data_IF_751941017946
#
_entry.id   IF_751941017946
#
_cell.length_a   1.000
_cell.length_b   1.000
_cell.length_c   1.000
_cell.angle_alpha   90.00
_cell.angle_beta   90.00
_cell.angle_gamma   90.00
#
_symmetry.space_group_name_H-M   'P 1'
#
loop_
_entity.id
_entity.type
_entity.pdbx_description
1 polymer ?
#
# COMPACT_ATOMS: atom_id res chain seq x y z
N UNK A 1 41.15 31.35 19.68
CA UNK A 1 41.53 30.06 19.43
C UNK A 1 40.08 29.05 20.10
N UNK A 2 39.24 29.11 19.78
CA UNK A 2 38.48 28.41 20.32
C UNK A 2 38.93 26.60 20.14
N UNK A 3 38.57 26.12 21.48
CA UNK A 3 38.98 24.48 21.25
C UNK A 3 37.91 23.83 20.22
N UNK A 4 38.30 23.87 19.24
CA UNK A 4 37.34 22.36 18.51
C UNK A 4 37.33 21.15 19.28
N UNK A 5 36.15 21.10 20.24
CA UNK A 5 36.36 19.94 20.95
C UNK A 5 36.06 18.46 20.04
N UNK A 6 36.81 17.53 19.80
CA UNK A 6 36.60 16.04 19.60
C UNK A 6 35.29 15.85 19.84
N UNK A 7 34.90 15.62 18.82
CA UNK A 7 33.46 14.88 18.72
C UNK A 7 33.72 13.35 18.61
N UNK A 8 32.75 12.66 19.55
CA UNK A 8 33.02 11.49 19.28
C UNK A 8 31.43 10.73 19.40
N UNK A 9 31.50 9.49 18.22
CA UNK A 9 29.71 9.31 18.07
C UNK A 9 29.52 8.14 18.31
N UNK A 10 28.59 7.43 18.79
CA UNK A 10 27.96 5.96 18.74
C UNK A 10 26.91 6.46 17.61
N UNK A 11 27.53 5.35 16.52
CA UNK A 11 26.60 5.45 15.12
C UNK A 11 26.03 4.47 15.09
N UNK A 12 24.51 4.11 15.15
CA UNK A 12 23.92 3.09 15.59
C UNK A 12 23.42 3.03 13.83
N UNK A 13 23.56 2.00 13.00
CA UNK A 13 22.86 1.63 11.93
C UNK A 13 21.81 0.95 12.09
N UNK A 14 22.08 -0.18 13.12
CA UNK A 14 20.65 -0.94 13.09
C UNK A 14 20.31 -1.77 14.54
N UNK A 15 19.81 -2.48 15.49
CA UNK A 15 19.60 -2.86 16.55
C UNK A 15 20.87 -3.49 17.14
N UNK A 16 21.63 -4.19 16.13
CA UNK A 16 22.85 -4.82 16.49
C UNK A 16 24.56 -4.42 15.91
N UNK A 17 24.01 -3.22 15.09
CA UNK A 17 25.44 -2.54 14.33
C UNK A 17 25.79 -1.17 14.48
N UNK A 18 26.74 -1.20 15.43
CA UNK A 18 27.13 0.05 15.83
C UNK A 18 28.43 0.61 15.86
N UNK A 19 28.69 1.48 15.01
CA UNK A 19 29.95 2.19 15.08
C UNK A 19 30.54 3.23 15.63
N UNK A 20 32.05 3.07 16.03
CA UNK A 20 32.12 4.26 16.92
C UNK A 20 33.18 5.21 15.68
N UNK A 21 32.53 6.48 15.63
CA UNK A 21 33.20 7.62 15.04
C UNK A 21 34.04 8.41 15.94
N UNK A 22 34.76 9.56 15.40
CA UNK A 22 36.13 9.79 16.37
C UNK A 22 36.18 11.41 14.83
N UNK A 23 35.75 12.51 15.38
CA UNK A 23 36.08 13.52 14.64
C UNK A 23 36.35 14.12 15.12
N UNK A 24 38.04 14.44 14.46
CA UNK A 24 38.72 15.31 15.20
C UNK A 24 38.12 17.19 15.60
N UNK A 25 37.04 17.83 14.99
CA UNK A 25 36.45 18.62 14.90
C UNK A 25 35.25 18.71 15.27
N UNK A 26 33.81 19.36 15.52
CA UNK A 26 32.79 19.30 15.61
C UNK A 26 32.53 19.96 14.03
N UNK A 27 31.45 19.26 13.37
CA UNK A 27 31.17 20.06 12.16
C UNK A 27 30.41 21.03 11.82
N UNK A 28 30.41 21.81 11.16
CA UNK A 28 29.69 23.31 11.19
C UNK A 28 27.94 22.97 10.85
N UNK A 29 27.48 22.32 10.26
CA UNK A 29 26.71 21.78 10.32
C UNK A 29 25.71 20.20 10.16
N UNK A 30 24.53 19.80 10.22
CA UNK A 30 24.01 18.47 10.19
C UNK A 30 24.54 17.65 8.84
N UNK A 31 24.08 18.51 8.10
CA UNK A 31 24.62 18.24 6.43
C UNK A 31 26.20 17.68 6.37
N UNK A 32 27.12 18.43 6.98
CA UNK A 32 28.53 18.00 7.13
C UNK A 32 28.53 16.91 7.88
N UNK A 33 27.94 16.62 8.74
CA UNK A 33 28.16 15.48 10.00
C UNK A 33 27.66 14.47 8.60
N UNK A 34 26.41 14.42 8.47
CA UNK A 34 25.90 13.40 7.37
C UNK A 34 27.10 13.23 6.18
N UNK A 35 27.46 14.11 5.78
CA UNK A 35 28.77 13.89 4.48
C UNK A 35 30.10 12.95 5.15
N UNK A 36 30.20 13.57 6.58
CA UNK A 36 31.26 12.72 6.97
C UNK A 36 31.21 11.08 6.84
N UNK A 37 29.92 11.03 7.67
CA UNK A 37 29.10 9.49 8.33
C UNK A 37 29.59 8.97 6.89
N UNK A 38 28.81 9.35 5.98
CA UNK A 38 28.59 8.83 4.57
C UNK A 38 29.73 8.11 3.74
N UNK A 39 31.12 9.11 3.45
CA UNK A 39 32.56 9.11 3.68
C UNK A 39 33.20 8.28 4.32
N UNK A 40 32.92 7.78 5.67
CA UNK A 40 34.02 7.04 6.35
C UNK A 40 32.91 5.75 6.11
N UNK A 41 31.56 5.88 6.55
CA UNK A 41 30.82 4.46 6.56
C UNK A 41 30.60 3.79 4.71
N UNK A 42 31.09 4.43 4.20
CA UNK A 42 30.45 3.91 2.58
C UNK A 42 29.17 4.00 2.45
N UNK A 43 28.46 4.90 2.87
CA UNK A 43 26.64 5.09 2.71
C UNK A 43 26.58 5.52 1.09
N UNK A 44 26.62 5.31 0.42
CA UNK A 44 25.47 5.69 -1.37
C UNK A 44 24.32 6.72 -1.29
N UNK A 45 23.57 6.61 0.05
CA UNK A 45 22.21 6.79 -0.31
C UNK A 45 21.71 7.94 0.89
N UNK A 46 20.92 8.55 0.97
CA UNK A 46 20.31 9.70 1.83
C UNK A 46 19.50 9.04 3.13
N UNK A 47 20.21 9.69 4.25
CA UNK A 47 19.98 9.81 5.63
C UNK A 47 19.56 10.89 5.96
N UNK A 48 18.16 11.22 7.67
CA UNK A 48 19.15 11.76 8.24
C UNK A 48 19.34 11.61 9.75
N UNK A 49 19.77 11.87 10.42
CA UNK A 49 20.47 11.79 11.93
C UNK A 49 18.86 11.75 13.08
N UNK A 50 19.04 10.92 13.37
CA UNK A 50 18.25 10.60 15.06
C UNK A 50 19.22 10.86 16.05
N UNK A 51 19.38 11.48 17.51
CA UNK A 51 20.52 11.49 18.19
C UNK A 51 19.23 11.28 19.79
N UNK A 52 19.91 10.34 21.07
CA UNK A 52 19.10 10.85 22.10
C UNK A 52 19.32 11.82 22.99
N UNK A 53 18.30 12.05 23.46
CA UNK A 53 17.95 13.87 24.16
C UNK A 53 17.93 13.89 25.15
N UNK A 54 18.79 14.48 25.78
CA UNK A 54 18.88 14.26 27.23
C UNK A 54 17.45 14.78 28.54
N UNK A 55 16.83 16.02 27.67
CA UNK A 55 15.40 16.35 28.34
C UNK A 55 14.32 16.05 27.85
N UNK A 56 14.56 14.85 27.23
CA UNK A 56 13.06 13.98 26.41
C UNK A 56 13.39 12.50 27.50
N UNK A 57 14.33 12.04 28.39
CA UNK A 57 14.13 10.32 29.10
C UNK A 57 15.04 9.92 28.03
N UNK A 58 15.92 10.52 27.36
CA UNK A 58 17.08 9.75 26.25
C UNK A 58 15.63 9.77 24.72
N UNK A 59 14.75 9.81 25.00
CA UNK A 59 13.93 9.59 23.64
C UNK A 59 15.39 10.02 22.34
N UNK A 60 14.50 9.15 21.55
CA UNK A 60 15.19 9.53 19.80
C UNK A 60 14.15 10.39 19.41
N UNK A 61 14.89 11.65 19.20
CA UNK A 61 15.13 12.95 18.71
C UNK A 61 15.82 13.11 17.04
N UNK A 62 14.88 13.92 15.87
CA UNK A 62 15.14 14.28 14.85
C UNK A 62 16.68 15.74 15.20
N UNK A 63 17.93 15.27 14.55
CA UNK A 63 18.91 16.27 15.48
C UNK A 63 18.77 17.31 13.56
N UNK A 64 18.34 18.37 14.39
CA UNK A 64 17.78 19.73 13.34
C UNK A 64 19.20 20.48 13.30
N UNK A 65 19.80 20.11 14.84
CA UNK A 65 20.70 21.71 14.41
C UNK A 65 21.91 21.03 15.15
N UNK A 66 23.34 21.51 14.67
CA UNK A 66 24.41 20.66 15.05
C UNK A 66 24.87 20.83 16.58
N UNK A 67 24.36 22.25 16.80
CA UNK A 67 24.39 22.79 18.92
C UNK A 67 23.93 21.14 19.87
N UNK A 68 22.64 20.78 19.47
CA UNK A 68 22.14 20.02 20.16
C UNK A 68 22.79 18.52 20.57
N UNK A 69 23.68 18.57 19.89
CA UNK A 69 24.64 17.14 19.69
C UNK A 69 25.63 17.20 20.68
N UNK A 70 25.72 16.26 21.91
CA UNK A 70 26.73 16.87 23.05
C UNK A 70 28.15 16.39 22.45
N UNK A 71 29.22 16.48 23.02
CA UNK A 71 30.15 15.80 22.51
C UNK A 71 31.06 14.56 22.71
N UNK A 72 29.75 13.61 23.26
CA UNK A 72 29.72 12.62 23.35
C UNK A 72 28.32 12.33 22.96
N UNK A 73 28.16 11.50 22.01
CA UNK A 73 26.76 11.35 21.40
C UNK A 73 26.62 9.84 20.89
N UNK A 74 25.40 9.17 21.20
CA UNK A 74 24.48 8.22 20.07
C UNK A 74 23.66 8.88 19.08
N UNK A 75 24.25 8.29 17.85
CA UNK A 75 23.44 9.09 16.64
C UNK A 75 22.58 7.59 16.30
N UNK A 76 21.48 7.75 15.36
CA UNK A 76 20.98 6.87 14.85
C UNK A 76 21.09 7.29 13.49
N UNK A 77 20.97 6.61 12.46
CA UNK A 77 20.76 6.53 11.05
C UNK A 77 19.62 6.20 10.33
N UNK A 78 18.68 6.99 10.30
CA UNK A 78 17.53 6.79 9.41
C UNK A 78 17.51 6.78 7.92
N UNK A 79 17.70 6.09 7.27
CA UNK A 79 17.22 6.17 6.10
C UNK A 79 16.09 6.79 5.08
N UNK A 80 16.53 7.82 4.24
CA UNK A 80 15.78 8.13 3.68
C UNK A 80 15.37 7.58 2.68
N UNK A 81 13.53 6.73 2.78
CA UNK A 81 13.55 6.42 1.42
C UNK A 81 13.39 7.74 0.62
N UNK A 82 13.29 7.51 -0.90
CA UNK A 82 12.50 8.92 -1.35
C UNK A 82 11.44 8.53 -1.70
N UNK A 83 10.40 8.04 -0.45
CA UNK A 83 8.83 8.18 -0.72
C UNK A 83 8.56 9.80 -1.22
N UNK A 84 8.46 9.57 -2.19
CA UNK A 84 8.00 11.04 -3.37
C UNK A 84 6.91 11.82 -2.41
N UNK A 85 7.03 13.64 -1.75
CA UNK A 85 6.72 14.13 -1.33
C UNK A 85 4.85 13.98 -1.01
N UNK A 86 4.25 13.18 -0.25
CA UNK A 86 3.32 13.73 0.72
C UNK A 86 3.07 12.63 2.13
N UNK A 87 3.43 13.76 3.36
CA UNK A 87 2.97 13.41 4.46
C UNK A 87 3.76 12.98 5.53
N UNK A 88 3.76 14.15 6.56
CA UNK A 88 3.96 14.29 7.65
C UNK A 88 3.55 12.83 8.56
N UNK A 89 4.31 12.45 9.46
CA UNK A 89 4.25 11.84 10.56
C UNK A 89 3.44 10.63 10.57
N UNK A 90 4.68 9.42 10.87
CA UNK A 90 4.55 8.39 12.06
C UNK A 90 3.60 7.83 12.35
N UNK A 91 3.55 6.44 11.74
CA UNK A 91 4.07 5.39 12.93
C UNK A 91 4.59 3.80 12.54
N UNK A 92 5.28 3.11 13.14
CA UNK A 92 5.77 1.78 12.53
C UNK A 92 5.36 0.88 12.39
N UNK A 93 5.64 -0.40 11.40
CA UNK A 93 5.69 -1.54 11.73
C UNK A 93 6.27 -2.28 11.52
N UNK A 94 7.03 -3.05 12.76
CA UNK A 94 8.22 -3.91 12.71
C UNK A 94 7.81 -5.34 12.03
N UNK A 95 8.45 -5.92 10.77
CA UNK A 95 8.68 -7.13 10.13
C UNK A 95 9.97 -7.28 10.19
N UNK A 96 10.49 -8.49 11.02
CA UNK A 96 11.68 -8.82 11.50
C UNK A 96 11.70 -10.12 9.47
N UNK A 97 12.87 -9.84 9.09
CA UNK A 97 13.19 -10.76 8.21
C UNK A 97 14.31 -11.17 8.55
N UNK A 98 14.78 -12.42 9.25
CA UNK A 98 15.92 -13.53 9.29
C UNK A 98 16.18 -13.90 8.00
N UNK A 99 17.79 -13.62 7.60
CA UNK A 99 18.64 -14.31 6.78
C UNK A 99 19.71 -13.78 6.73
N UNK A 100 20.47 -15.11 7.32
CA UNK A 100 21.68 -15.54 7.50
C UNK A 100 22.51 -15.80 6.42
N UNK A 101 23.84 -15.53 6.16
CA UNK A 101 24.38 -15.99 5.33
C UNK A 101 24.54 -15.08 3.24
N UNK A 102 25.27 -15.04 3.11
CA UNK A 102 26.17 -14.19 2.01
C UNK A 102 25.99 -15.55 1.23
N UNK A 103 24.99 -15.76 0.05
CA UNK A 103 25.99 -15.80 -1.50
C UNK A 103 25.03 -14.86 -2.22
N UNK A 104 26.16 -14.11 -3.20
CA UNK A 104 26.40 -13.84 -4.67
C UNK A 104 24.86 -13.58 -5.58
N UNK A 105 24.71 -12.22 -5.78
CA UNK A 105 24.11 -11.83 -7.57
C UNK A 105 23.13 -10.63 -7.27
N UNK A 106 22.80 -10.43 -8.75
CA UNK A 106 23.74 -9.84 -9.34
C UNK A 106 23.57 -8.06 -9.43
N UNK A 107 24.79 -7.50 -9.84
CA UNK A 107 24.22 -6.27 -10.78
C UNK A 107 23.56 -5.85 -11.55
N UNK A 108 22.43 -4.85 -11.86
CA UNK A 108 22.27 -4.10 -12.67
C UNK A 108 20.03 -4.18 -12.68
N UNK A 109 20.16 -3.45 -11.75
CA UNK A 109 18.69 -2.84 -11.60
C UNK A 109 18.86 -1.59 -12.68
N UNK A 110 18.21 -1.36 -13.75
CA UNK A 110 17.99 -0.52 -15.01
C UNK A 110 17.15 0.85 -14.60
N UNK A 111 17.45 1.89 -15.21
CA UNK A 111 17.08 3.03 -14.77
C UNK A 111 15.67 3.03 -15.89
N UNK A 112 14.63 2.92 -14.70
CA UNK A 112 12.93 2.75 -15.07
C UNK A 112 12.71 3.80 -16.37
N UNK A 113 12.21 3.08 -17.93
CA UNK A 113 11.82 3.94 -19.03
C UNK A 113 11.19 5.18 -19.14
N UNK A 114 11.09 6.18 -19.51
CA UNK A 114 9.69 7.26 -19.74
C UNK A 114 8.90 6.67 -20.04
N UNK A 115 8.65 5.46 -21.20
CA UNK A 115 7.62 4.77 -21.55
C UNK A 115 8.16 3.65 -21.46
N UNK A 116 7.36 2.79 -20.70
CA UNK A 116 6.65 1.35 -20.82
C UNK A 116 7.02 0.67 -21.68
N UNK A 117 7.76 -0.72 -22.29
CA UNK A 117 7.49 -1.25 -22.98
C UNK A 117 6.87 -2.49 -23.22
N UNK A 118 5.83 -2.78 -23.91
CA UNK A 118 4.40 -4.22 -23.54
C UNK A 118 5.68 -5.01 -24.14
N UNK A 119 5.48 -6.12 -23.28
CA UNK A 119 6.28 -7.50 -24.04
C UNK A 119 5.72 -7.88 -24.72
N UNK A 120 5.61 -9.13 -25.36
CA UNK A 120 5.11 -9.85 -26.42
C UNK A 120 4.76 -11.28 -25.34
N UNK A 121 3.14 -11.48 -24.83
CA UNK A 121 2.39 -12.37 -24.41
C UNK A 121 2.34 -13.64 -25.47
N UNK A 122 1.49 -14.58 -24.39
CA UNK A 122 1.80 -16.18 -25.26
C UNK A 122 0.47 -15.97 -26.43
N UNK A 123 0.93 -16.76 -27.80
CA UNK A 123 0.46 -16.50 -28.88
C UNK A 123 -0.99 -16.83 -28.44
N UNK A 124 -1.52 -17.34 -28.04
CA UNK A 124 -3.22 -17.30 -27.41
C UNK A 124 -3.65 -15.78 -27.17
N UNK A 125 -2.84 -15.30 -26.15
CA UNK A 125 -3.27 -14.25 -25.76
C UNK A 125 -2.88 -13.05 -26.69
N UNK A 126 -1.82 -12.89 -27.28
CA UNK A 126 -1.55 -11.92 -28.29
C UNK A 126 -2.72 -12.35 -29.84
N UNK A 127 -3.40 -13.04 -29.93
CA UNK A 127 -4.38 -13.39 -30.90
C UNK A 127 -5.45 -12.68 -30.07
N UNK A 128 -5.91 -13.23 -28.76
CA UNK A 128 -7.60 -12.51 -28.41
C UNK A 128 -7.00 -11.02 -28.02
N UNK A 129 -6.67 -10.56 -28.13
CA UNK A 129 -5.88 -8.96 -27.44
C UNK A 129 -6.09 -8.55 -29.12
N UNK A 130 -5.29 -8.65 -29.95
CA UNK A 130 -5.77 -8.26 -31.04
C UNK A 130 -6.78 -8.73 -31.66
N UNK A 131 -7.99 -9.64 -31.28
CA UNK A 131 -9.08 -9.72 -31.95
C UNK A 131 -9.99 -8.55 -31.06
N UNK A 132 -9.97 -8.34 -30.12
CA UNK A 132 -10.25 -7.33 -28.62
C UNK A 132 -10.29 -5.78 -29.44
N UNK A 133 -8.78 -5.49 -29.64
CA UNK A 133 -8.79 -4.51 -30.12
C UNK A 133 -9.39 -4.15 -31.35
N UNK A 134 -9.43 -5.01 -32.36
CA UNK A 134 -9.93 -4.34 -33.02
C UNK A 134 -12.03 -4.01 -33.11
N UNK A 135 -12.27 -5.19 -32.36
CA UNK A 135 -13.65 -4.97 -31.55
C UNK A 135 -14.09 -3.79 -31.09
N UNK A 136 -13.19 -3.58 -30.39
CA UNK A 136 -12.69 -2.57 -29.54
C UNK A 136 -12.90 -0.61 -30.59
N UNK A 137 -12.11 -1.18 -31.48
CA UNK A 137 -11.88 0.24 -32.24
C UNK A 137 -13.32 0.39 -32.98
N UNK A 138 -14.00 -0.95 -33.53
CA UNK A 138 -15.01 -0.78 -34.26
C UNK A 138 -16.80 -0.29 -33.32
N UNK A 139 -16.61 -0.96 -32.28
CA UNK A 139 -17.56 -0.87 -30.87
C UNK A 139 -17.93 -0.56 -29.95
N UNK A 140 -16.52 0.01 -29.67
CA UNK A 140 -16.19 0.46 -28.56
C UNK A 140 -15.99 -0.96 -27.50
N UNK A 141 -16.12 -2.01 -27.68
CA UNK A 141 -16.20 -2.78 -26.87
C UNK A 141 -15.01 -3.25 -25.91
N UNK A 142 -14.76 -3.61 -24.68
CA UNK A 142 -13.96 -4.06 -24.22
C UNK A 142 -14.23 -5.65 -24.09
N UNK A 143 -13.05 -6.29 -24.02
CA UNK A 143 -12.82 -7.65 -24.04
C UNK A 143 -13.02 -8.36 -22.59
N UNK A 144 -13.44 -9.63 -22.69
CA UNK A 144 -13.54 -10.10 -21.21
C UNK A 144 -12.29 -11.45 -20.93
N UNK A 145 -11.55 -11.19 -19.99
CA UNK A 145 -10.32 -12.26 -20.14
C UNK A 145 -10.55 -13.85 -19.56
N UNK A 146 -10.21 -14.53 -19.65
CA UNK A 146 -9.93 -16.37 -18.91
C UNK A 146 -9.48 -15.63 -17.76
N UNK A 147 -9.36 -16.54 -16.46
CA UNK A 147 -8.44 -16.55 -15.72
C UNK A 147 -6.95 -16.92 -16.21
N UNK A 148 -6.35 -17.60 -17.03
CA UNK A 148 -5.42 -18.21 -17.55
C UNK A 148 -4.69 -17.22 -18.53
N UNK A 149 -5.83 -16.54 -19.17
CA UNK A 149 -5.28 -15.10 -20.35
C UNK A 149 -4.84 -14.20 -19.18
N UNK A 150 -5.41 -13.88 -18.05
CA UNK A 150 -5.06 -12.87 -16.91
C UNK A 150 -3.74 -13.13 -16.63
N UNK A 151 -3.89 -14.35 -16.23
CA UNK A 151 -2.24 -14.58 -15.39
C UNK A 151 -1.50 -14.67 -16.31
N UNK A 152 -1.50 -14.97 -17.48
CA UNK A 152 -0.37 -15.23 -18.49
C UNK A 152 0.28 -13.53 -18.73
N UNK A 153 -0.37 -12.72 -18.70
CA UNK A 153 -0.69 -10.78 -19.02
C UNK A 153 0.36 -10.71 -17.83
N UNK A 154 -0.34 -10.59 -16.13
CA UNK A 154 -0.03 -10.46 -15.01
C UNK A 154 1.53 -11.54 -15.17
N UNK A 155 1.83 -12.34 -15.20
CA UNK A 155 3.22 -12.78 -15.28
C UNK A 155 4.13 -12.34 -15.84
N UNK A 156 3.62 -11.96 -17.19
CA UNK A 156 4.94 -11.63 -18.29
C UNK A 156 4.98 -9.73 -18.11
N UNK A 157 4.40 -9.26 -17.73
CA UNK A 157 4.48 -7.67 -17.35
C UNK A 157 4.68 -7.90 -15.65
N UNK A 158 4.91 -8.78 -14.96
CA UNK A 158 5.27 -9.08 -13.60
C UNK A 158 6.99 -9.21 -13.98
N UNK A 159 7.35 -10.24 -14.74
CA UNK A 159 8.63 -10.18 -15.18
C UNK A 159 9.49 -9.05 -15.93
N UNK A 160 8.91 -8.67 -16.65
CA UNK A 160 9.14 -7.68 -17.03
C UNK A 160 9.56 -6.42 -16.50
N UNK A 161 9.00 -5.93 -15.64
CA UNK A 161 8.77 -5.16 -14.16
C UNK A 161 10.22 -5.42 -13.35
N UNK A 162 10.20 -6.78 -12.98
CA UNK A 162 10.86 -6.85 -12.26
C UNK A 162 12.79 -6.98 -12.66
N UNK A 163 13.05 -7.25 -13.96
CA UNK A 163 13.82 -7.55 -14.58
C UNK A 163 14.65 -5.48 -14.90
N UNK A 164 13.38 -4.74 -14.57
CA UNK A 164 13.89 -3.26 -14.67
C UNK A 164 13.86 -2.81 -12.90
N UNK A 165 13.19 -3.50 -12.21
CA UNK A 165 13.29 -2.94 -10.35
C UNK A 165 12.45 -4.11 -9.63
N UNK A 166 13.12 -5.22 -8.59
CA UNK A 166 12.58 -5.83 -8.04
C UNK A 166 11.50 -5.18 -7.11
N UNK A 167 11.58 -4.21 -6.74
CA UNK A 167 10.42 -3.40 -6.21
C UNK A 167 10.11 -1.92 -6.58
N UNK A 168 8.97 -1.77 -7.55
CA UNK A 168 8.91 -0.90 -8.44
C UNK A 168 7.99 0.13 -7.31
N UNK A 169 7.75 1.10 -7.88
CA UNK A 169 6.79 2.35 -6.86
C UNK A 169 5.57 2.08 -7.63
N UNK A 170 4.53 2.42 -6.67
CA UNK A 170 3.03 2.93 -7.62
C UNK A 170 3.31 3.64 -8.61
N UNK A 171 3.82 4.23 -8.67
CA UNK A 171 3.69 5.41 -9.96
C UNK A 171 4.30 4.37 -11.21
N UNK A 172 5.64 3.93 -10.79
CA UNK A 172 6.35 2.69 -12.04
C UNK A 172 5.14 1.81 -12.47
N UNK A 173 4.54 0.82 -11.59
CA UNK A 173 3.33 0.21 -11.71
C UNK A 173 2.41 0.68 -12.64
N UNK A 174 2.08 1.88 -12.28
CA UNK A 174 1.16 2.40 -13.04
C UNK A 174 1.36 2.70 -14.49
N UNK A 175 2.78 3.38 -14.35
CA UNK A 175 3.39 3.82 -16.20
C UNK A 175 3.25 2.33 -17.00
N UNK A 176 3.76 1.03 -16.26
CA UNK A 176 3.28 0.12 -17.03
C UNK A 176 1.91 -0.23 -17.16
N UNK A 177 1.12 -0.66 -16.44
CA UNK A 177 -0.59 -0.28 -16.53
C UNK A 177 -1.35 0.58 -17.57
N UNK A 178 -0.38 1.61 -18.10
CA UNK A 178 -0.57 3.03 -18.82
C UNK A 178 -0.51 2.27 -20.43
N UNK A 179 0.58 2.11 -20.60
CA UNK A 179 1.32 1.16 -21.28
C UNK A 179 0.74 0.15 -22.48
N UNK A 180 0.25 -0.62 -21.37
CA UNK A 180 -0.73 -2.03 -21.43
C UNK A 180 -1.50 -1.86 -22.07
N UNK A 181 -2.36 -0.41 -21.71
CA UNK A 181 -3.83 -0.09 -21.99
C UNK A 181 -3.40 0.64 -22.96
N UNK A 182 -2.73 1.35 -23.13
CA UNK A 182 -2.51 2.57 -24.12
C UNK A 182 -2.36 1.08 -25.70
N UNK A 183 -1.46 0.47 -25.39
CA UNK A 183 -1.15 -1.02 -26.73
C UNK A 183 -2.61 -1.75 -26.84
N UNK A 184 -3.22 -1.80 -25.62
CA UNK A 184 -4.22 -3.07 -25.83
C UNK A 184 -5.40 -2.32 -25.43
N UNK A 185 -5.94 -1.43 -25.81
CA UNK A 185 -7.24 -0.16 -25.40
C UNK A 185 -8.17 -1.35 -25.13
N UNK A 186 -8.71 -2.65 -25.85
CA UNK A 186 -9.75 -3.48 -25.08
C UNK A 186 -9.35 -3.90 -23.67
N UNK A 187 -8.18 -3.95 -23.30
CA UNK A 187 -8.28 -3.89 -21.66
C UNK A 187 -8.94 -3.02 -20.58
N UNK A 188 -9.18 -1.73 -21.34
CA UNK A 188 -9.50 -0.70 -20.39
C UNK A 188 -10.84 -0.88 -19.56
N UNK A 189 -10.44 -0.48 -18.42
CA UNK A 189 -12.22 -0.88 -17.40
C UNK A 189 -13.08 0.19 -17.50
N UNK A 190 -14.39 -1.25 -17.71
CA UNK A 190 -15.45 0.05 -18.38
C UNK A 190 -15.96 1.16 -17.20
N UNK A 191 -15.89 2.05 -17.58
CA UNK A 191 -16.65 3.34 -17.33
C UNK A 191 -15.19 4.17 -16.46
N UNK A 192 -14.03 3.70 -16.25
CA UNK A 192 -12.94 4.41 -16.08
C UNK A 192 -12.39 5.69 -17.39
N UNK A 193 -12.12 6.61 -16.69
CA UNK A 193 -11.24 7.66 -17.77
C UNK A 193 -9.81 7.44 -18.57
N UNK A 194 -9.40 6.80 -17.61
CA UNK A 194 -7.99 6.35 -17.69
C UNK A 194 -7.93 4.67 -18.27
N UNK A 195 -8.81 4.04 -17.58
CA UNK A 195 -8.58 3.21 -17.25
C UNK A 195 -7.52 1.95 -16.29
N UNK A 196 -6.66 2.76 -15.79
CA UNK A 196 -5.70 1.79 -15.34
C UNK A 196 -5.19 2.90 -14.34
N UNK A 197 -5.87 3.87 -14.30
CA UNK A 197 -5.65 4.76 -13.00
C UNK A 197 -6.27 3.96 -11.40
N UNK A 198 -5.43 3.62 -10.61
CA UNK A 198 -6.01 3.24 -9.37
C UNK A 198 -6.96 4.07 -8.44
N UNK A 199 -7.10 5.46 -8.99
CA UNK A 199 -8.07 5.80 -8.14
C UNK A 199 -9.68 6.01 -8.58
N UNK A 200 -9.41 5.98 -9.89
CA UNK A 200 -11.12 5.47 -10.52
C UNK A 200 -11.79 4.23 -10.33
N UNK A 201 -10.70 3.35 -9.99
CA UNK A 201 -10.67 1.83 -10.12
C UNK A 201 -10.69 1.59 -8.66
N UNK A 202 -10.57 2.42 -7.56
CA UNK A 202 -10.92 2.23 -6.10
C UNK A 202 -12.20 3.14 -5.90
N UNK A 203 -12.22 4.21 -6.22
CA UNK A 203 -13.72 4.84 -6.52
C UNK A 203 -15.02 4.03 -6.53
N UNK A 204 -14.83 3.33 -7.80
CA UNK A 204 -16.05 2.70 -8.24
C UNK A 204 -16.20 1.53 -8.00
N UNK A 205 -14.90 0.58 -7.20
CA UNK A 205 -15.28 -0.49 -6.20
C UNK A 205 -15.58 0.07 -4.71
N UNK A 206 -15.33 0.96 -4.56
CA UNK A 206 -15.85 1.73 -3.49
C UNK A 206 -17.44 1.75 -3.05
N UNK A 207 -17.72 2.27 -4.76
CA UNK A 207 -19.23 3.03 -4.76
C UNK A 207 -19.84 1.41 -4.95
N UNK A 208 -19.26 0.73 -5.55
CA UNK A 208 -20.14 -0.44 -5.37
C UNK A 208 -20.35 -1.53 -4.01
N UNK A 209 -19.14 -1.39 -3.08
CA UNK A 209 -19.44 -1.29 -1.85
C UNK A 209 -20.42 -0.46 -1.07
N UNK A 210 -20.02 0.44 -0.89
CA UNK A 210 -21.55 1.73 -0.19
C UNK A 210 -22.72 1.00 -1.17
N UNK A 211 -22.92 1.12 -2.18
CA UNK A 211 -24.36 0.34 -2.79
C UNK A 211 -24.87 -0.72 -2.78
N UNK A 212 -23.83 -1.94 -1.99
CA UNK A 212 -24.75 -3.21 -2.10
C UNK A 212 -25.29 -3.07 -0.64
N UNK A 213 -25.32 -2.85 0.45
CA UNK A 213 -26.19 -2.53 1.78
C UNK A 213 -27.11 -2.10 1.40
N UNK A 214 -27.22 -0.86 0.83
CA UNK A 214 -28.39 0.19 0.22
C UNK A 214 -29.23 -0.40 -0.75
N UNK A 215 -28.89 -1.38 -1.69
CA UNK A 215 -29.77 -2.12 -2.22
C UNK A 215 -30.45 -3.69 -2.12
N UNK A 216 -29.64 -3.79 -0.67
CA UNK A 216 -29.94 -5.44 -0.30
C UNK A 216 -30.97 -4.67 0.99
N UNK A 217 -31.35 -3.15 1.59
CA UNK A 217 -32.09 -2.84 2.15
C UNK A 217 -31.57 -2.95 3.74
N UNK A 218 -30.36 -3.12 3.77
CA UNK A 218 -29.59 -3.66 5.25
C UNK A 218 -28.75 -2.66 5.66
N UNK A 219 -28.80 -2.45 7.19
CA UNK A 219 -28.20 -1.35 7.86
C UNK A 219 -26.56 -1.89 8.07
N UNK A 220 -25.81 -0.75 7.78
CA UNK A 220 -24.35 -0.94 7.53
C UNK A 220 -23.64 -0.47 8.60
N UNK A 221 -24.57 0.56 9.15
CA UNK A 221 -23.84 1.69 9.59
C UNK A 221 -22.91 1.28 10.79
N UNK A 222 -23.16 -0.25 11.60
CA UNK A 222 -22.23 -0.71 12.35
C UNK A 222 -21.29 -1.40 12.37
N UNK A 223 -20.55 -1.54 10.44
CA UNK A 223 -19.61 -1.95 9.99
C UNK A 223 -18.73 -1.63 9.29
N UNK A 224 -19.87 -0.09 8.52
CA UNK A 224 -18.65 1.13 8.23
C UNK A 224 -18.65 2.85 9.04
N UNK A 225 -18.22 2.62 9.54
CA UNK A 225 -17.52 3.93 10.08
C UNK A 225 -16.50 4.90 10.03
N UNK A 226 -16.69 5.99 10.50
CA UNK A 226 -15.99 7.35 10.12
C UNK A 226 -15.08 7.66 11.15
N UNK A 227 -14.24 8.38 11.20
CA UNK A 227 -13.57 9.01 12.40
C UNK A 227 -12.92 10.39 11.75
N UNK A 228 -12.81 11.24 12.70
CA UNK A 228 -12.23 12.77 12.57
C UNK A 228 -11.04 13.51 13.03
N UNK A 229 -10.84 12.87 14.20
CA UNK A 229 -9.97 13.07 15.22
C UNK A 229 -9.25 11.39 15.89
N UNK A 230 -8.38 11.51 16.49
CA UNK A 230 -7.69 10.16 16.71
C UNK A 230 -8.42 9.37 18.01
N UNK A 231 -8.60 7.97 17.17
CA UNK A 231 -9.06 6.55 17.70
C UNK A 231 -9.60 7.33 19.12
N UNK A 232 -10.62 7.77 19.64
CA UNK A 232 -11.59 7.20 20.30
C UNK A 232 -12.50 6.16 20.22
N UNK A 233 -12.14 4.88 21.40
CA UNK A 233 -12.76 3.66 20.85
C UNK A 233 -13.70 3.72 20.51
N UNK A 234 -14.03 2.78 19.35
CA UNK A 234 -14.46 2.06 18.62
C UNK A 234 -15.58 1.01 19.09
N UNK A 235 -16.63 1.43 19.96
CA UNK A 235 -17.10 0.10 20.33
C UNK A 235 -17.90 -0.69 19.13
N UNK A 236 -17.17 -1.66 18.52
CA UNK A 236 -17.53 -1.99 17.97
C UNK A 236 -17.01 -4.07 18.00
N UNK A 237 -17.50 -4.68 17.71
CA UNK A 237 -17.24 -6.64 17.80
C UNK A 237 -16.55 -6.66 16.69
N UNK A 238 -17.07 -5.94 15.20
CA UNK A 238 -16.39 -6.12 13.63
C UNK A 238 -16.86 -4.68 13.01
N UNK A 239 -15.74 -3.95 12.98
CA UNK A 239 -16.22 -2.82 11.83
C UNK A 239 -15.18 -2.44 10.95
N UNK A 240 -15.24 -1.71 9.71
CA UNK A 240 -14.31 -0.85 9.19
C UNK A 240 -14.18 0.37 9.25
N UNK A 241 -13.20 1.47 9.93
CA UNK A 241 -13.41 2.36 9.65
C UNK A 241 -12.45 3.57 9.39
N UNK A 242 -12.60 4.24 8.50
CA UNK A 242 -12.06 5.48 7.94
C UNK A 242 -11.95 6.57 8.64
N UNK A 243 -10.35 6.66 8.24
CA UNK A 243 -9.75 8.42 8.62
C UNK A 243 -10.36 9.53 7.38
N UNK A 244 -11.07 10.60 7.97
CA UNK A 244 -11.92 11.33 6.66
C UNK A 244 -11.42 12.66 7.42
N UNK A 245 -10.83 13.38 6.23
CA UNK A 245 -10.96 14.98 5.95
C UNK A 245 -12.01 15.60 6.02
N UNK A 246 -13.01 15.59 6.19
CA UNK A 246 -14.49 16.07 6.49
C UNK A 246 -15.35 16.16 5.11
N UNK A 247 -15.86 15.32 5.06
CA UNK A 247 -17.31 15.74 4.25
C UNK A 247 -18.27 14.32 4.64
N UNK A 248 -19.28 14.31 4.68
CA UNK A 248 -20.26 13.45 4.87
C UNK A 248 -20.82 13.15 3.37
N UNK A 249 -20.59 11.74 3.18
CA UNK A 249 -20.66 10.83 1.65
C UNK A 249 -22.15 10.28 2.26
N UNK A 250 -22.77 10.45 0.55
CA UNK A 250 -24.24 9.81 1.06
C UNK A 250 -23.80 8.32 0.89
N UNK A 251 -24.61 7.75 1.77
CA UNK A 251 -24.35 5.99 1.96
C UNK A 251 -23.10 5.67 3.22
N UNK A 252 -22.76 6.94 4.20
CA UNK A 252 -21.69 6.49 5.08
C UNK A 252 -20.27 6.30 4.68
N UNK A 253 -20.10 5.95 3.57
CA UNK A 253 -18.70 5.42 3.25
C UNK A 253 -17.64 6.51 2.13
N UNK A 254 -17.01 7.00 2.54
CA UNK A 254 -16.20 7.70 1.88
C UNK A 254 -14.93 7.39 0.55
N UNK A 255 -15.33 8.04 -0.24
CA UNK A 255 -14.53 7.73 -1.62
C UNK A 255 -13.23 7.58 -1.25
N UNK A 256 -12.44 8.56 -0.99
CA UNK A 256 -11.30 8.87 -0.37
C UNK A 256 -10.58 8.57 0.72
N UNK A 257 -10.34 7.75 1.86
CA UNK A 257 -10.52 7.54 3.25
C UNK A 257 -8.89 7.83 3.07
N UNK A 258 -8.07 8.05 4.65
CA UNK A 258 -6.76 8.52 4.67
C UNK A 258 -5.82 7.50 4.66
N UNK A 259 -6.50 6.31 5.63
CA UNK A 259 -6.68 5.06 6.14
C UNK A 259 -7.91 4.58 6.30
N UNK A 260 -8.26 3.54 6.24
CA UNK A 260 -9.22 2.44 6.89
C UNK A 260 -8.45 0.95 7.85
N UNK A 261 -9.13 1.54 9.51
CA UNK A 261 -8.87 0.50 10.21
C UNK A 261 -9.83 -0.99 10.40
N UNK A 262 -9.40 -2.04 10.52
CA UNK A 262 -10.01 -3.33 10.87
C UNK A 262 -10.09 -3.16 12.13
N UNK A 263 -11.72 -3.53 12.85
CA UNK A 263 -11.44 -3.53 14.11
C UNK A 263 -12.02 -4.41 14.58
N UNK A 264 -11.65 -5.15 15.51
CA UNK A 264 -12.22 -6.22 16.32
C UNK A 264 -12.19 -6.19 17.40
N UNK A 265 -13.39 -6.72 18.14
CA UNK A 265 -13.72 -6.44 20.25
C UNK A 265 -12.66 -5.00 20.09
N UNK A 266 -13.70 -3.80 19.80
CA UNK A 266 -12.78 -2.68 20.39
C UNK A 266 -11.37 -1.68 20.23
N UNK A 267 -10.88 -2.85 18.99
CA UNK A 267 -9.09 -3.37 18.93
C UNK A 267 -9.05 -2.86 17.64
N UNK A 268 -8.25 -1.69 16.95
CA UNK A 268 -7.91 -1.86 15.85
C UNK A 268 -6.52 -2.72 15.25
N UNK A 269 -7.04 -3.91 14.66
CA UNK A 269 -6.33 -5.11 14.41
C UNK A 269 -5.00 -4.99 13.22
N UNK A 270 -5.40 -4.28 12.20
CA UNK A 270 -5.06 -3.84 10.90
C UNK A 270 -5.25 -2.69 10.30
N UNK A 271 -4.15 -1.86 9.63
CA UNK A 271 -4.42 -0.58 8.76
C UNK A 271 -4.45 -0.76 7.09
N UNK A 272 -5.15 -0.31 6.78
CA UNK A 272 -4.99 -0.04 4.83
C UNK A 272 -5.08 0.91 4.49
N UNK A 273 -5.08 1.28 3.45
CA UNK A 273 -5.50 2.73 2.79
C UNK A 273 -6.65 2.24 1.40
N UNK A 274 -7.33 1.35 1.89
CA UNK A 274 -8.88 1.43 1.19
C UNK A 274 -9.60 0.41 1.61
N UNK A 275 -10.57 0.82 1.70
CA UNK A 275 -11.82 -0.09 1.98
C UNK A 275 -11.94 -1.50 1.11
N UNK A 276 -12.03 -1.54 0.31
CA UNK A 276 -11.52 -3.22 -0.63
C UNK A 276 -11.06 -3.84 0.00
N UNK A 277 -9.39 -3.22 0.25
CA UNK A 277 -8.36 -3.96 1.06
C UNK A 277 -8.55 -4.74 2.35
N UNK A 278 -9.27 -3.42 3.15
CA UNK A 278 -9.52 -3.82 4.79
C UNK A 278 -10.86 -4.77 4.43
N UNK A 279 -12.00 -4.79 3.75
CA UNK A 279 -12.71 -5.63 3.85
C UNK A 279 -12.44 -7.33 2.87
N UNK A 280 -11.36 -7.34 2.43
CA UNK A 280 -10.49 -8.79 2.48
C UNK A 280 -10.44 -8.94 3.28
N UNK A 281 -9.11 -8.24 3.83
CA UNK A 281 -8.59 -9.26 5.04
C UNK A 281 -9.40 -9.03 6.05
N UNK A 282 -10.35 -8.36 6.10
CA UNK A 282 -11.19 -8.58 7.42
C UNK A 282 -11.95 -10.19 7.08
N UNK A 283 -12.10 -10.56 5.93
CA UNK A 283 -13.02 -11.93 5.46
C UNK A 283 -11.95 -12.90 6.23
N UNK A 284 -10.75 -12.69 5.74
CA UNK A 284 -9.51 -13.43 6.00
C UNK A 284 -9.52 -13.75 7.78
N UNK A 285 -9.48 -12.19 8.15
CA UNK A 285 -9.93 -12.57 9.95
C UNK A 285 -10.78 -13.32 10.14
N UNK A 286 -11.85 -13.45 9.59
CA UNK A 286 -13.20 -13.57 10.09
C UNK A 286 -13.19 -14.92 10.27
N UNK A 287 -12.58 -15.62 8.98
CA UNK A 287 -12.27 -17.19 9.07
C UNK A 287 -11.68 -17.45 9.63
N UNK A 288 -10.61 -17.03 9.82
CA UNK A 288 -9.07 -17.52 10.76
C UNK A 288 -9.43 -17.49 11.83
N UNK A 289 -10.08 -16.40 12.86
CA UNK A 289 -10.50 -16.73 13.91
C UNK A 289 -12.22 -17.12 14.07
N UNK A 290 -12.61 -17.66 13.46
CA UNK A 290 -13.90 -18.42 13.62
C UNK A 290 -14.79 -17.25 13.74
N UNK A 291 -15.11 -16.20 13.18
CA UNK A 291 -15.94 -15.42 13.72
C UNK A 291 -17.59 -15.62 13.16
N UNK A 292 -18.37 -14.92 13.81
CA UNK A 292 -19.94 -15.07 12.76
C UNK A 292 -20.30 -13.71 12.21
N UNK A 293 -20.57 -13.65 11.11
CA UNK A 293 -20.83 -12.25 10.11
C UNK A 293 -21.89 -11.37 10.86
N UNK A 294 -21.58 -10.29 10.88
CA UNK A 294 -22.43 -9.30 11.78
C UNK A 294 -24.38 -9.40 10.96
N UNK A 295 -25.16 -9.27 12.09
CA UNK A 295 -26.28 -9.51 11.79
C UNK A 295 -27.37 -8.78 10.81
N UNK A 296 -26.78 -7.84 11.18
CA UNK A 296 -28.11 -6.72 10.49
C UNK A 296 -27.02 -6.81 9.18
N UNK A 297 -25.86 -6.88 8.28
CA UNK A 297 -25.45 -7.08 7.49
C UNK A 297 -25.01 -8.60 6.10
N UNK A 298 -25.89 -9.71 7.12
CA UNK A 298 -25.59 -11.03 6.57
C UNK A 298 -25.75 -11.38 4.96
N UNK A 299 -26.80 -10.56 4.97
CA UNK A 299 -26.89 -10.30 3.22
C UNK A 299 -25.56 -9.83 2.53
N UNK A 300 -24.81 -9.13 2.66
CA UNK A 300 -23.78 -8.07 2.52
C UNK A 300 -22.51 -9.20 2.30
N UNK A 301 -22.55 -9.93 3.51
CA UNK A 301 -21.20 -11.06 3.75
C UNK A 301 -21.38 -11.76 3.18
N UNK A 302 -22.96 -12.80 2.79
CA UNK A 302 -22.94 -13.98 2.28
C UNK A 302 -23.02 -13.49 0.36
N UNK A 303 -23.24 -11.93 0.37
CA UNK A 303 -23.07 -12.03 -1.54
C UNK A 303 -21.85 -12.04 -1.84
N UNK A 304 -21.10 -11.40 -0.85
CA UNK A 304 -19.48 -10.86 -1.47
C UNK A 304 -18.59 -12.85 -0.92
N UNK A 305 -19.15 -13.53 -0.34
CA UNK A 305 -18.15 -14.72 0.24
C UNK A 305 -18.74 -15.29 -1.17
N UNK A 306 -19.81 -15.74 -1.86
CA UNK A 306 -20.55 -16.62 -3.04
C UNK A 306 -20.08 -16.59 -4.34
N UNK A 307 -20.55 -14.58 -4.69
CA UNK A 307 -20.45 -14.37 -5.82
C UNK A 307 -18.95 -13.53 -6.15
N UNK A 308 -18.36 -12.89 -4.97
CA UNK A 308 -17.21 -12.23 -5.03
C UNK A 308 -15.89 -13.08 -4.91
N UNK A 309 -15.90 -13.99 -3.77
CA UNK A 309 -14.62 -14.57 -3.44
C UNK A 309 -14.84 -16.17 -3.77
N UNK A 310 -16.25 -16.22 -4.23
CA UNK A 310 -16.40 -17.96 -4.47
C UNK A 310 -15.81 -18.75 -3.61
N UNK A 311 -16.11 -18.21 -2.58
CA UNK A 311 -16.22 -19.19 -1.09
C UNK A 311 -16.60 -20.21 -0.76
N UNK A 312 -17.58 -21.01 -1.25
CA UNK A 312 -18.82 -21.36 -0.82
C UNK A 312 -18.91 -22.58 -1.62
N UNK A 313 -19.04 -23.70 -1.51
CA UNK A 313 -19.33 -24.86 -2.69
C UNK A 313 -20.78 -24.69 -3.25
N UNK A 314 -20.73 -24.93 -4.79
CA UNK A 314 -21.37 -24.48 -5.38
C UNK A 314 -22.90 -24.68 -5.25
N UNK A 315 -23.11 -25.44 -4.36
CA UNK A 315 -24.23 -26.27 -3.78
C UNK A 315 -25.18 -25.20 -2.74
N UNK A 316 -24.30 -23.99 -2.11
CA UNK A 316 -25.06 -23.28 -1.31
C UNK A 316 -26.18 -22.25 -2.47
N UNK A 317 -27.74 -22.53 -2.22
CA UNK A 317 -28.72 -21.15 -3.02
C UNK A 317 -28.61 -20.22 -2.18
N UNK A 318 -28.09 -18.73 -2.91
CA UNK A 318 -28.62 -17.93 -2.58
C UNK A 318 -29.88 -17.61 -2.67
N UNK A 319 -30.14 -16.48 -1.52
CA UNK A 319 -31.47 -16.18 -1.29
C UNK A 319 -32.19 -15.16 -2.44
N UNK A 320 -32.85 -15.43 -2.69
CA UNK A 320 -33.95 -14.79 -3.93
C UNK A 320 -33.21 -13.56 -4.66
N UNK A 321 -33.64 -13.00 -3.82
CA UNK A 321 -32.62 -11.53 -4.12
C UNK A 321 -31.09 -10.88 -4.44
N UNK A 322 -30.64 -11.59 -3.55
CA UNK A 322 -29.17 -12.40 -4.02
C UNK A 322 -28.99 -13.01 -5.28
N UNK A 323 -29.51 -14.01 -5.60
CA UNK A 323 -29.47 -14.40 -6.82
C UNK A 323 -30.20 -13.68 -7.74
N UNK A 324 -31.32 -13.00 -7.99
CA UNK A 324 -31.80 -11.63 -8.50
C UNK A 324 -30.85 -10.92 -9.06
N UNK A 325 -29.34 -10.30 -8.00
CA UNK A 325 -28.57 -8.97 -8.04
C UNK A 325 -27.58 -9.91 -8.81
N UNK A 326 -27.07 -11.13 -8.73
CA UNK A 326 -25.87 -12.16 -9.33
C UNK A 326 -26.10 -11.92 -10.99
N UNK A 327 -27.66 -12.08 -11.16
CA UNK A 327 -28.13 -12.40 -12.75
C UNK A 327 -28.03 -11.10 -13.19
N UNK A 328 -28.62 -9.88 -12.53
CA UNK A 328 -28.30 -8.53 -13.26
C UNK A 328 -26.80 -8.23 -13.49
N UNK A 329 -25.62 -8.59 -12.77
CA UNK A 329 -24.57 -8.46 -13.02
C UNK A 329 -23.35 -8.92 -14.23
N UNK A 330 -24.21 -10.20 -14.71
CA UNK A 330 -23.55 -11.43 -15.40
C UNK A 330 -23.99 -10.48 -16.91
#
# INVERSE_FOLDING_TARGET
>A
MEATGILKLRVILDKDNTEKLILPSRPNSVQALIDEIKSRLNFTFDFRLQFHDPDFDNALCNLVKIEDLPAIASVKVVRLVELDQISTSTDDTILQTDSTDTIDSPERISRWPEVFIVPPFSYEVEHVLREGNAAFDKDGKVIILTRDQKHNILETMGEEIYKLKAYPSTTQIGKAAEALVRKHPCLKERNSDSGWDKNDIYATRTAALAGLPMYLKQDSSEIFKTCKEEIEFYEATIALVADVDEEEVPGGVPFSPRQVFIVLEDQVVMTHHSWTDALVCLFGLIYALHLSYPEKCTGFFEFIQVVLLKLDDERKQLKPKLQTLKNELV
#
